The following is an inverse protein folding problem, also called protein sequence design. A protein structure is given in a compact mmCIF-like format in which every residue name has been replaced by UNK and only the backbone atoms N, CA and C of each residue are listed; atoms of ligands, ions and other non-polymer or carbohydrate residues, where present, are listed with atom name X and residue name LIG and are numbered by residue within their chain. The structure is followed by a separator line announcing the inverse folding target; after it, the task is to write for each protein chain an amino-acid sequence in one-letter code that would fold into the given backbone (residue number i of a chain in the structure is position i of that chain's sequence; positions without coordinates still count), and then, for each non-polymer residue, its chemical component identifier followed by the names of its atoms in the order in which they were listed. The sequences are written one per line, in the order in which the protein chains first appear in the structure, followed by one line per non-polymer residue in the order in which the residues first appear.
data_IF_342510646685
#
_entry.id   IF_342510646685
#
_cell.length_a   1.000
_cell.length_b   1.000
_cell.length_c   1.000
_cell.angle_alpha   90.00
_cell.angle_beta   90.00
_cell.angle_gamma   90.00
#
_symmetry.space_group_name_H-M   'P 1'
#
loop_
_entity.id
_entity.type
_entity.pdbx_description
1 polymer ?
#
# COMPACT_ATOMS: atom_id res chain seq x y z
N UNK A 1 -0.56 6.19 -9.70
CA UNK A 1 -1.03 5.52 -10.96
C UNK A 1 -0.38 4.70 -11.07
N UNK A 2 -0.49 3.49 -11.37
CA UNK A 2 0.00 2.29 -11.91
C UNK A 2 -0.27 1.44 -12.89
N UNK A 3 1.23 1.37 -13.85
CA UNK A 3 1.01 0.49 -14.83
C UNK A 3 0.66 1.58 -16.09
N UNK A 4 -0.59 0.93 -16.83
CA UNK A 4 -1.37 1.58 -17.95
C UNK A 4 -2.50 2.69 -17.28
N UNK A 5 -2.34 2.81 -16.31
CA UNK A 5 -3.54 3.90 -15.59
C UNK A 5 -3.09 5.13 -15.93
N UNK A 6 -3.32 6.23 -16.19
CA UNK A 6 -3.01 7.33 -16.65
C UNK A 6 -2.39 7.25 -18.13
N UNK A 7 -2.15 6.50 -18.79
CA UNK A 7 -1.83 6.30 -20.00
C UNK A 7 -2.89 6.79 -21.35
N UNK A 8 -3.06 6.76 -22.31
CA UNK A 8 -3.51 7.88 -23.40
C UNK A 8 -3.79 6.68 -24.37
N UNK A 9 -4.22 6.77 -25.71
CA UNK A 9 -4.54 5.35 -26.25
C UNK A 9 -3.15 5.58 -27.14
N UNK A 10 -2.47 6.72 -27.16
CA UNK A 10 -1.10 6.43 -28.03
C UNK A 10 0.03 5.65 -26.67
N UNK A 11 -0.09 5.61 -25.57
CA UNK A 11 0.66 4.99 -24.65
C UNK A 11 1.35 5.91 -23.98
N UNK A 12 1.04 7.71 -23.70
CA UNK A 12 1.66 8.87 -22.78
C UNK A 12 0.60 8.94 -21.97
N UNK A 13 1.88 9.20 -20.98
CA UNK A 13 1.08 9.50 -19.19
C UNK A 13 0.02 11.09 -19.99
N UNK A 14 -1.07 11.21 -19.44
CA UNK A 14 -2.08 12.18 -19.59
C UNK A 14 -1.80 13.23 -18.79
N UNK A 15 -1.26 13.45 -17.34
CA UNK A 15 -0.50 13.89 -16.15
C UNK A 15 0.97 13.95 -15.94
N UNK A 16 1.06 15.27 -15.91
CA UNK A 16 2.71 15.24 -15.44
C UNK A 16 3.05 14.67 -14.94
N UNK A 17 3.90 13.58 -15.06
CA UNK A 17 4.31 12.25 -13.64
C UNK A 17 6.03 12.57 -13.69
N UNK A 18 6.23 13.77 -14.10
CA UNK A 18 7.94 14.21 -14.23
C UNK A 18 8.83 12.68 -15.19
N UNK A 19 7.97 12.03 -15.77
CA UNK A 19 8.45 11.29 -16.76
C UNK A 19 8.21 10.62 -17.90
N UNK A 20 8.59 10.20 -19.05
CA UNK A 20 8.40 9.37 -20.02
C UNK A 20 8.63 7.66 -19.97
N UNK A 21 7.03 7.58 -20.72
CA UNK A 21 6.64 6.08 -21.14
C UNK A 21 7.54 5.31 -22.72
N UNK A 22 8.21 4.78 -22.77
CA UNK A 22 9.07 4.29 -23.70
C UNK A 22 8.10 3.24 -24.41
N UNK A 23 6.88 2.50 -23.67
CA UNK A 23 6.40 1.19 -24.03
C UNK A 23 6.48 0.33 -22.99
N UNK A 24 6.21 -0.91 -23.38
CA UNK A 24 6.21 -1.90 -22.47
C UNK A 24 7.85 -2.99 -22.58
N UNK A 25 7.71 -3.41 -21.45
CA UNK A 25 9.46 -3.91 -20.73
C UNK A 25 9.59 -5.07 -22.16
N UNK A 26 10.56 -5.08 -22.57
CA UNK A 26 10.93 -6.98 -23.38
C UNK A 26 10.96 -7.62 -22.47
N UNK A 27 11.43 -7.69 -21.28
CA UNK A 27 11.42 -8.79 -20.17
C UNK A 27 10.12 -8.88 -19.14
N UNK A 28 9.90 -10.41 -19.02
CA UNK A 28 9.06 -10.98 -18.07
C UNK A 28 9.87 -12.25 -17.33
N UNK A 29 10.07 -12.33 -15.98
CA UNK A 29 10.15 -11.13 -15.12
C UNK A 29 11.09 -10.25 -15.35
N UNK A 30 10.78 -8.87 -14.78
CA UNK A 30 11.80 -7.80 -14.71
C UNK A 30 12.68 -7.65 -13.28
N UNK A 31 13.13 -6.90 -12.62
CA UNK A 31 13.51 -6.92 -11.40
C UNK A 31 13.51 -5.52 -10.69
N UNK A 32 12.83 -5.08 -9.94
CA UNK A 32 12.60 -3.32 -9.51
C UNK A 32 13.37 -3.33 -8.12
N UNK A 33 14.46 -2.33 -8.03
CA UNK A 33 15.09 -1.90 -6.57
C UNK A 33 14.81 -0.51 -6.18
N UNK A 34 14.06 -0.36 -5.14
CA UNK A 34 13.72 0.90 -4.99
C UNK A 34 14.30 1.89 -4.31
N UNK A 35 14.77 3.20 -4.68
CA UNK A 35 15.52 4.05 -4.11
C UNK A 35 15.07 4.17 -2.47
N UNK A 36 16.35 4.33 -1.96
CA UNK A 36 16.14 4.69 -0.06
C UNK A 36 15.37 5.13 0.67
N UNK A 37 14.12 6.43 0.36
CA UNK A 37 13.53 6.76 0.41
C UNK A 37 12.04 5.87 0.49
N UNK A 38 12.01 4.85 -0.39
CA UNK A 38 11.09 4.10 -0.66
C UNK A 38 11.03 2.99 -0.59
N UNK A 39 12.49 2.17 -0.29
CA UNK A 39 12.71 0.84 0.29
C UNK A 39 12.66 0.06 1.58
N UNK A 40 11.32 -0.81 1.20
CA UNK A 40 11.58 -1.45 2.10
C UNK A 40 12.45 -1.52 3.19
N UNK A 41 12.35 -1.60 4.65
CA UNK A 41 13.54 -1.75 5.31
C UNK A 41 14.54 -3.08 5.20
N UNK A 42 14.00 -4.36 5.01
CA UNK A 42 14.37 -5.68 4.94
C UNK A 42 14.95 -6.06 3.33
N UNK A 43 14.99 -5.09 2.35
CA UNK A 43 15.27 -5.13 0.89
C UNK A 43 16.11 -4.30 0.40
N UNK A 44 17.78 -5.71 0.56
CA UNK A 44 18.81 -5.23 0.18
C UNK A 44 19.40 -5.39 -1.35
N UNK A 45 18.85 -6.24 -1.90
CA UNK A 45 18.84 -6.09 -3.19
C UNK A 45 17.18 -5.76 -4.32
N UNK A 46 17.77 -6.45 -5.78
CA UNK A 46 16.31 -5.77 -6.37
C UNK A 46 15.42 -7.21 -6.53
N UNK A 47 14.42 -6.97 -6.19
CA UNK A 47 13.28 -7.59 -5.69
C UNK A 47 12.40 -8.22 -7.39
N UNK A 48 12.26 -9.51 -7.78
CA UNK A 48 11.41 -9.66 -8.55
C UNK A 48 10.43 -9.40 -8.85
N UNK A 49 10.09 -8.90 -10.27
CA UNK A 49 8.47 -8.63 -10.94
C UNK A 49 7.96 -9.56 -11.52
N UNK A 50 7.22 -10.46 -11.31
CA UNK A 50 6.84 -11.21 -12.13
C UNK A 50 5.75 -11.04 -13.49
N UNK A 51 5.59 -9.66 -13.61
CA UNK A 51 4.25 -9.19 -14.47
C UNK A 51 5.18 -7.52 -15.26
N UNK A 52 5.15 -7.69 -16.74
CA UNK A 52 5.60 -6.82 -17.72
C UNK A 52 5.01 -5.30 -17.30
N UNK A 53 5.83 -4.41 -16.91
CA UNK A 53 5.91 -3.47 -16.63
C UNK A 53 6.06 -2.43 -17.85
N UNK A 54 5.99 -0.72 -17.21
CA UNK A 54 6.42 0.20 -18.34
C UNK A 54 7.80 0.29 -18.24
N UNK A 55 8.59 0.27 -19.40
CA UNK A 55 10.09 1.73 -19.45
C UNK A 55 9.69 3.21 -19.15
N UNK A 56 10.05 3.48 -18.37
CA UNK A 56 9.78 4.85 -17.90
C UNK A 56 11.29 5.86 -17.84
N UNK A 57 11.58 6.76 -18.39
CA UNK A 57 12.30 7.93 -18.28
C UNK A 57 12.44 9.01 -17.37
N UNK A 58 13.32 9.27 -17.21
CA UNK A 58 12.64 10.09 -15.76
C UNK A 58 12.92 11.57 -16.22
N UNK A 59 12.22 12.95 -16.38
CA UNK A 59 12.55 13.98 -16.90
C UNK A 59 12.61 14.78 -15.74
N UNK A 60 11.53 15.68 -14.73
CA UNK A 60 11.78 16.44 -13.85
C UNK A 60 11.31 15.93 -12.77
N UNK A 61 10.64 14.44 -12.45
CA UNK A 61 10.26 13.86 -11.28
C UNK A 61 11.88 13.82 -10.56
N UNK A 62 11.10 12.86 -9.15
CA UNK A 62 11.90 12.49 -8.29
C UNK A 62 11.97 10.74 -8.54
N UNK A 63 12.97 10.05 -8.94
CA UNK A 63 13.18 8.64 -9.44
C UNK A 63 12.40 8.25 -7.86
N UNK A 64 11.56 6.72 -8.29
CA UNK A 64 11.45 5.61 -6.96
C UNK A 64 11.80 4.58 -6.81
N UNK A 65 13.58 4.82 -7.55
CA UNK A 65 14.42 3.21 -7.78
C UNK A 65 14.48 3.29 -9.54
N UNK A 66 15.82 1.92 -9.59
CA UNK A 66 16.00 1.22 -10.72
C UNK A 66 14.91 0.07 -11.10
N UNK A 67 14.96 -0.14 -12.50
CA UNK A 67 14.76 -0.89 -12.67
C UNK A 67 16.09 -2.10 -13.15
N UNK A 68 15.95 -3.50 -12.91
CA UNK A 68 17.40 -4.56 -13.17
C UNK A 68 16.51 -5.37 -14.42
N UNK A 69 17.45 -5.13 -15.54
CA UNK A 69 17.40 -6.32 -16.36
C UNK A 69 17.61 -7.61 -16.25
N UNK A 70 16.75 -8.77 -16.37
CA UNK A 70 17.72 -10.18 -16.53
C UNK A 70 18.44 -10.11 -17.54
N UNK A 71 19.28 -11.49 -17.31
CA UNK A 71 20.06 -11.84 -18.81
C UNK A 71 19.29 -11.60 -19.55
N UNK A 72 18.37 -12.86 -19.75
CA UNK A 72 17.35 -13.37 -20.90
C UNK A 72 16.19 -13.63 -20.82
N UNK A 73 15.11 -13.13 -21.16
CA UNK A 73 13.82 -14.29 -21.13
C UNK A 73 13.62 -15.71 -21.17
N UNK A 74 13.41 -16.78 -20.38
CA UNK A 74 13.64 -18.10 -20.39
C UNK A 74 12.53 -18.34 -21.20
N UNK A 75 13.00 -19.04 -22.38
CA UNK A 75 12.37 -19.59 -23.72
C UNK A 75 12.72 -20.94 -23.35
N UNK A 76 12.76 -22.10 -24.82
CA UNK A 76 12.81 -23.51 -24.85
C UNK A 76 14.10 -23.12 -25.58
N UNK A 77 14.41 -21.61 -26.46
CA UNK A 77 15.54 -21.50 -26.99
C UNK A 77 16.75 -21.22 -26.09
N UNK A 78 16.22 -20.53 -24.83
CA UNK A 78 17.44 -19.99 -24.38
C UNK A 78 16.88 -20.33 -22.73
N UNK A 79 17.48 -21.39 -22.58
CA UNK A 79 17.47 -22.45 -21.16
C UNK A 79 18.27 -21.84 -20.18
N UNK A 80 17.70 -21.81 -18.63
CA UNK A 80 18.05 -22.10 -17.71
C UNK A 80 17.75 -23.00 -16.29
N UNK A 81 18.08 -23.37 -15.74
CA UNK A 81 17.30 -24.18 -14.85
C UNK A 81 16.43 -23.78 -13.85
N UNK A 82 16.51 -22.06 -13.32
CA UNK A 82 15.59 -21.83 -12.50
C UNK A 82 14.61 -21.53 -13.46
N UNK A 83 13.11 -20.75 -12.65
CA UNK A 83 12.01 -19.96 -13.50
C UNK A 83 12.35 -19.07 -14.60
N UNK A 84 13.62 -18.03 -13.73
CA UNK A 84 14.10 -16.91 -14.97
C UNK A 84 15.66 -17.29 -14.47
N UNK A 85 16.29 -16.26 -15.23
CA UNK A 85 17.47 -15.59 -14.94
C UNK A 85 17.90 -14.67 -14.02
N UNK A 86 18.82 -14.72 -12.96
CA UNK A 86 19.21 -13.19 -12.12
C UNK A 86 19.16 -12.35 -13.08
N UNK A 87 18.78 -11.08 -12.60
CA UNK A 87 18.84 -9.56 -12.87
C UNK A 87 20.67 -9.50 -12.90
N UNK A 88 21.04 -8.44 -14.25
CA UNK A 88 22.36 -8.42 -14.06
C UNK A 88 23.05 -7.24 -13.15
N UNK A 89 23.91 -6.75 -12.99
CA UNK A 89 24.29 -6.37 -11.69
C UNK A 89 24.05 -4.60 -11.72
N UNK A 90 24.43 -4.21 -13.12
CA UNK A 90 24.00 -2.93 -13.86
C UNK A 90 22.44 -2.46 -13.80
N UNK A 91 22.18 -1.22 -13.86
CA UNK A 91 20.32 -0.90 -13.51
C UNK A 91 20.79 -0.60 -15.21
N UNK A 92 19.07 -0.76 -15.61
CA UNK A 92 18.95 -0.74 -16.97
C UNK A 92 18.66 0.33 -17.77
N UNK A 93 19.20 1.18 -17.23
CA UNK A 93 18.80 2.61 -17.45
C UNK A 93 17.31 3.49 -17.56
N UNK A 94 16.03 2.51 -16.82
CA UNK A 94 14.97 2.80 -16.58
C UNK A 94 14.21 2.78 -15.32
N UNK A 95 13.94 3.94 -14.86
CA UNK A 95 13.44 3.83 -13.53
C UNK A 95 11.92 3.00 -13.17
N UNK A 96 11.66 2.78 -11.59
CA UNK A 96 10.45 1.88 -11.22
C UNK A 96 9.10 2.99 -11.76
N UNK A 97 9.51 4.06 -11.08
CA UNK A 97 8.78 5.43 -11.14
C UNK A 97 8.75 6.51 -11.02
N UNK A 98 8.53 7.46 -10.84
CA UNK A 98 8.34 8.85 -10.60
C UNK A 98 7.29 9.55 -9.63
N UNK A 99 8.18 10.17 -8.96
CA UNK A 99 7.18 11.22 -8.10
C UNK A 99 7.32 12.99 -7.76
N UNK A 100 6.49 13.57 -8.53
CA UNK A 100 6.37 14.89 -8.96
C UNK A 100 5.36 15.23 -8.24
N UNK A 101 5.70 16.40 -6.81
CA UNK A 101 4.74 16.63 -5.97
C UNK A 101 3.56 15.36 -5.30
N UNK A 102 2.18 15.85 -5.30
CA UNK A 102 1.32 14.80 -4.65
C UNK A 102 1.60 14.05 -6.02
N UNK A 103 2.04 13.64 -7.21
CA UNK A 103 1.33 12.93 -8.29
C UNK A 103 3.14 11.77 -8.43
N UNK A 104 2.17 10.62 -8.00
CA UNK A 104 3.33 9.44 -7.87
C UNK A 104 2.76 8.71 -9.02
N UNK A 105 3.71 7.81 -9.90
CA UNK A 105 3.44 7.11 -11.12
C UNK A 105 4.43 5.78 -11.14
N UNK A 106 4.10 4.54 -10.50
CA UNK A 106 4.40 3.47 -10.71
C UNK A 106 4.68 2.54 -12.17
N UNK A 107 5.78 2.36 -12.71
CA UNK A 107 5.86 1.44 -13.86
C UNK A 107 4.86 0.10 -14.38
N UNK A 108 5.07 -0.17 -13.28
CA UNK A 108 4.11 -1.33 -12.86
C UNK A 108 2.75 -2.04 -12.48
N UNK A 109 2.07 -2.97 -12.62
CA UNK A 109 1.20 -3.04 -11.81
C UNK A 109 0.57 -3.60 -10.54
N UNK A 110 1.57 -2.32 -9.22
CA UNK A 110 1.99 -3.04 -8.46
C UNK A 110 0.44 -3.50 -7.71
N UNK A 111 -0.30 -2.53 -7.71
CA UNK A 111 -1.55 -3.47 -6.77
C UNK A 111 -1.85 -4.60 -7.77
N UNK A 112 -2.23 -5.03 -8.27
CA UNK A 112 -2.68 -6.15 -9.20
C UNK A 112 -1.65 -7.49 -8.89
N UNK A 113 -0.08 -6.67 -8.58
CA UNK A 113 1.34 -7.52 -8.57
C UNK A 113 0.56 -8.05 -7.10
N UNK A 114 0.39 -6.93 -5.75
CA UNK A 114 0.78 -7.40 -4.90
C UNK A 114 -0.98 -8.53 -4.35
N UNK A 115 -2.33 -8.32 -5.32
CA UNK A 115 -3.21 -9.01 -5.20
C UNK A 115 -2.67 -10.82 -5.54
N UNK A 116 -2.12 -10.61 -6.70
CA UNK A 116 -1.54 -11.81 -7.15
C UNK A 116 -0.81 -12.64 -6.49
N UNK A 117 0.24 -12.11 -5.84
CA UNK A 117 1.19 -12.86 -5.30
C UNK A 117 2.05 -12.48 -3.70
N UNK A 118 0.87 -11.69 -3.07
CA UNK A 118 1.02 -11.25 -1.94
C UNK A 118 2.12 -11.14 -1.27
N UNK A 119 2.97 -10.46 -1.91
CA UNK A 119 4.49 -9.54 -1.98
C UNK A 119 4.50 -8.25 -0.89
N UNK A 120 4.98 -8.55 0.27
CA UNK A 120 5.30 -7.57 1.56
C UNK A 120 5.80 -6.65 0.80
N UNK A 121 7.27 -6.61 0.38
CA UNK A 121 8.01 -5.81 -0.49
C UNK A 121 7.32 -4.22 -1.37
N UNK A 122 6.29 -4.96 -2.12
CA UNK A 122 5.24 -4.35 -2.87
C UNK A 122 4.27 -3.56 -2.04
N UNK A 123 4.07 -3.87 -1.09
CA UNK A 123 3.09 -3.33 -0.22
C UNK A 123 3.55 -2.24 0.35
N UNK A 124 4.92 -2.68 0.83
CA UNK A 124 5.84 -1.32 1.65
C UNK A 124 6.22 -0.53 0.34
N UNK A 125 6.68 -0.83 -0.19
CA UNK A 125 7.16 -0.10 -0.99
C UNK A 125 5.90 0.92 -1.84
N UNK A 126 4.69 0.08 -2.12
CA UNK A 126 3.56 1.55 -2.38
C UNK A 126 3.17 2.25 -1.34
N UNK A 127 3.44 1.64 -0.13
CA UNK A 127 2.69 2.34 0.84
C UNK A 127 4.27 3.77 1.47
N UNK A 128 5.33 3.89 0.82
CA UNK A 128 6.24 4.62 1.26
C UNK A 128 5.49 5.93 0.19
N UNK A 129 5.93 5.35 -0.80
CA UNK A 129 5.27 6.43 -2.17
C UNK A 129 3.68 7.00 -1.75
N UNK A 130 3.05 6.35 -1.72
CA UNK A 130 1.75 6.92 -0.79
C UNK A 130 2.03 7.90 0.19
N UNK A 131 3.02 7.60 1.38
CA UNK A 131 3.00 8.48 2.66
C UNK A 131 3.40 10.06 1.19
N UNK A 132 5.20 9.58 0.67
CA UNK A 132 5.36 11.15 -0.01
C UNK A 132 4.50 11.60 -0.59
N UNK A 133 3.53 10.81 -1.18
CA UNK A 133 2.67 11.60 -2.29
C UNK A 133 1.76 12.81 -0.83
N UNK A 134 1.47 11.71 0.10
CA UNK A 134 0.98 13.05 1.16
C UNK A 134 1.92 13.69 2.11
N UNK A 135 3.22 14.44 1.68
CA UNK A 135 3.88 15.09 2.37
C UNK A 135 4.21 14.35 3.58
N UNK A 136 4.11 13.31 3.76
CA UNK A 136 4.27 12.19 4.84
C UNK A 136 3.67 12.64 6.39
N UNK A 137 2.29 13.50 6.18
CA UNK A 137 1.19 14.12 6.96
C UNK A 137 0.00 13.24 6.68
N UNK A 138 0.36 12.24 6.85
CA UNK A 138 -1.50 11.03 6.62
C UNK A 138 -2.34 11.88 7.78
N UNK A 139 -3.36 11.74 7.88
CA UNK A 139 -4.82 12.09 8.87
C UNK A 139 -4.78 11.69 9.54
N UNK A 140 -4.29 9.96 9.92
CA UNK A 140 -4.53 9.31 10.70
C UNK A 140 -3.08 8.17 10.56
N UNK A 141 -2.80 8.29 11.63
CA UNK A 141 -1.52 7.11 11.57
C UNK A 141 -2.01 6.00 12.88
N UNK A 142 -1.69 4.58 12.76
CA UNK A 142 -2.02 3.96 13.68
C UNK A 142 -0.86 2.42 13.79
N UNK A 143 -0.87 1.86 14.73
CA UNK A 143 -0.10 0.66 14.95
C UNK A 143 -1.06 -0.58 14.15
N UNK A 144 -2.40 -0.47 13.99
CA UNK A 144 -2.96 -1.71 13.34
C UNK A 144 -2.16 -2.75 13.17
N UNK A 145 -2.85 -3.90 12.74
CA UNK A 145 -2.17 -5.02 11.90
C UNK A 145 -2.58 -4.55 10.16
N UNK A 146 -2.28 -5.10 9.53
CA UNK A 146 -2.82 -4.35 8.13
C UNK A 146 -3.62 -5.05 7.53
N UNK A 147 -4.50 -6.13 7.79
CA UNK A 147 -5.78 -6.16 7.62
C UNK A 147 -6.89 -5.86 8.43
N UNK A 148 -6.73 -4.72 9.57
CA UNK A 148 -7.56 -3.95 10.11
C UNK A 148 -8.13 -2.49 9.14
N UNK A 149 -9.21 -2.10 9.12
CA UNK A 149 -9.96 -0.96 8.38
C UNK A 149 -10.08 0.26 9.46
N UNK A 150 -9.96 1.25 8.81
CA UNK A 150 -9.84 2.29 9.40
C UNK A 150 -10.49 3.41 9.17
N UNK A 151 -11.21 4.17 9.37
CA UNK A 151 -12.63 5.22 8.58
C UNK A 151 -12.50 6.29 9.55
N UNK A 152 -12.10 7.56 8.87
CA UNK A 152 -12.01 9.28 10.17
C UNK A 152 -13.29 9.61 9.67
N UNK A 153 -14.42 9.89 10.04
CA UNK A 153 -15.64 10.79 9.84
C UNK A 153 -15.77 12.14 10.33
N UNK A 154 -15.47 12.85 9.56
CA UNK A 154 -16.01 14.45 9.83
C UNK A 154 -17.64 15.16 9.98
N UNK A 155 -18.07 15.28 11.26
CA UNK A 155 -19.12 15.64 11.77
C UNK A 155 -18.98 17.27 12.28
N UNK A 156 -19.38 18.33 10.97
CA UNK A 156 -19.09 19.19 11.50
C UNK A 156 -20.43 20.25 12.71
N UNK A 157 -21.83 19.84 12.18
CA UNK A 157 -22.87 20.06 12.56
C UNK A 157 -23.08 19.59 14.21
N UNK A 158 -22.16 18.44 14.73
CA UNK A 158 -22.24 17.86 15.92
C UNK A 158 -19.97 18.30 17.04
N UNK A 159 -19.79 19.35 16.25
CA UNK A 159 -18.55 19.58 16.18
C UNK A 159 -17.74 18.69 16.38
N UNK A 160 -17.38 17.62 16.08
CA UNK A 160 -16.80 15.93 16.09
C UNK A 160 -16.29 15.26 15.12
N UNK A 161 -15.96 14.28 15.03
CA UNK A 161 -15.55 13.38 14.38
C UNK A 161 -15.18 11.94 14.96
N UNK A 162 -15.55 11.05 13.72
CA UNK A 162 -16.39 9.59 14.25
C UNK A 162 -14.96 8.76 13.82
N UNK A 163 -13.92 8.01 14.40
CA UNK A 163 -12.82 7.21 14.04
C UNK A 163 -13.50 6.01 14.12
N UNK A 164 -13.57 5.00 12.81
CA UNK A 164 -14.63 3.88 12.98
C UNK A 164 -12.80 2.76 13.05
N UNK A 165 -12.96 2.26 14.22
CA UNK A 165 -11.42 1.02 13.56
C UNK A 165 -12.47 -0.24 13.61
N UNK A 166 -11.57 -1.40 12.85
CA UNK A 166 -12.53 -2.57 12.53
C UNK A 166 -11.15 -3.55 12.49
N UNK A 167 -11.44 -4.81 12.92
CA UNK A 167 -10.43 -6.00 12.99
C UNK A 167 -11.13 -6.82 13.09
N UNK A 168 -11.65 -7.57 11.80
CA UNK A 168 -12.01 -9.21 11.39
C UNK A 168 -11.18 -9.62 10.80
N UNK A 169 -10.18 -10.96 11.37
CA UNK A 169 -9.29 -11.40 10.65
C UNK A 169 -9.81 -12.36 9.75
N UNK A 170 -9.87 -12.39 8.74
CA UNK A 170 -10.11 -13.47 7.48
C UNK A 170 -9.12 -14.73 7.45
N UNK A 171 -9.91 -15.83 7.41
CA UNK A 171 -8.93 -17.01 7.09
C UNK A 171 -9.58 -17.56 5.57
N UNK A 172 -8.57 -18.27 5.18
CA UNK A 172 -8.82 -18.96 3.95
C UNK A 172 -9.74 -20.06 3.59
N UNK A 173 -10.39 -20.97 3.60
CA UNK A 173 -11.55 -22.10 3.89
C UNK A 173 -11.42 -22.50 2.63
N UNK A 174 -11.57 -23.92 2.92
CA UNK A 174 -12.07 -24.67 1.35
C UNK A 174 -10.63 -24.72 0.23
N UNK A 175 -10.98 -25.62 -0.60
CA UNK A 175 -10.01 -25.87 -1.41
C UNK A 175 -10.26 -25.74 -2.76
N UNK A 176 -9.75 -24.42 -3.32
CA UNK A 176 -10.00 -24.51 -4.85
C UNK A 176 -9.46 -25.29 -6.07
N UNK A 177 -8.65 -26.00 -5.47
CA UNK A 177 -8.22 -27.16 -6.41
C UNK A 177 -8.89 -28.60 -6.36
N UNK A 178 -9.82 -28.77 -5.89
CA UNK A 178 -10.43 -29.82 -5.63
C UNK A 178 -12.24 -29.36 -6.61
N UNK A 179 -11.96 -29.02 -7.61
CA UNK A 179 -13.10 -28.78 -8.34
C UNK A 179 -13.45 -29.58 -8.92
N UNK A 180 -12.90 -30.73 -9.25
CA UNK A 180 -13.27 -32.08 -9.72
C UNK A 180 -14.31 -32.28 -8.77
N UNK A 181 -14.00 -32.38 -7.88
CA UNK A 181 -15.70 -33.15 -6.80
C UNK A 181 -16.62 -32.12 -6.54
N UNK A 182 -16.59 -30.79 -7.08
CA UNK A 182 -17.88 -29.80 -7.53
C UNK A 182 -17.48 -28.63 -8.02
N UNK A 183 -17.33 -28.65 -8.75
CA UNK A 183 -16.59 -27.30 -9.93
C UNK A 183 -17.70 -26.33 -9.97
N UNK A 184 -18.52 -25.92 -9.19
CA UNK A 184 -19.56 -25.16 -8.85
C UNK A 184 -19.71 -24.58 -7.46
N UNK A 185 -19.56 -25.69 -6.15
CA UNK A 185 -19.70 -25.34 -5.32
C UNK A 185 -18.17 -25.55 -4.53
N UNK A 186 -17.35 -25.86 -5.16
CA UNK A 186 -15.83 -26.15 -4.64
C UNK A 186 -14.96 -24.74 -4.63
N UNK A 187 -15.07 -23.63 -3.98
CA UNK A 187 -14.49 -22.45 -4.32
C UNK A 187 -13.55 -22.40 -2.91
N UNK A 188 -12.56 -21.37 -2.50
CA UNK A 188 -11.73 -20.91 -1.61
C UNK A 188 -12.63 -19.65 -1.14
N UNK A 189 -12.83 -19.86 0.12
CA UNK A 189 -13.92 -18.60 0.95
C UNK A 189 -13.14 -18.07 2.36
N UNK A 190 -13.46 -17.03 2.30
CA UNK A 190 -12.27 -16.06 3.46
C UNK A 190 -13.80 -16.41 4.40
N UNK A 191 -13.67 -16.82 5.62
CA UNK A 191 -14.53 -17.18 6.78
C UNK A 191 -13.71 -16.38 8.06
N UNK A 192 -14.38 -15.65 8.85
CA UNK A 192 -14.32 -14.94 10.19
C UNK A 192 -14.51 -16.34 11.09
N UNK A 193 -13.52 -16.62 11.49
CA UNK A 193 -13.81 -17.89 12.89
C UNK A 193 -13.44 -16.96 13.98
N UNK A 194 -12.66 -16.21 13.90
CA UNK A 194 -12.34 -15.73 15.43
C UNK A 194 -11.96 -14.32 14.82
N UNK A 195 -12.57 -13.73 16.81
CA UNK A 195 -12.07 -12.33 16.94
C UNK A 195 -11.39 -12.35 17.73
N UNK A 196 -10.06 -11.82 17.44
CA UNK A 196 -8.72 -11.62 18.17
C UNK A 196 -8.87 -10.11 19.03
N UNK A 197 -8.68 -9.95 20.17
CA UNK A 197 -8.98 -8.54 20.65
C UNK A 197 -6.99 -7.85 20.33
N UNK A 198 -7.69 -7.10 20.26
CA UNK A 198 -6.18 -5.98 19.75
C UNK A 198 -6.21 -4.68 20.72
N UNK A 199 -4.81 -4.94 21.40
CA UNK A 199 -4.21 -4.08 22.69
C UNK A 199 -3.24 -3.31 22.24
N UNK A 200 -3.23 -2.15 23.42
CA UNK A 200 -2.26 -0.82 23.00
C UNK A 200 -2.48 -0.48 21.33
N UNK A 201 -3.64 -0.19 21.03
CA UNK A 201 -3.84 0.43 19.89
C UNK A 201 -3.71 1.61 19.62
N UNK A 202 -2.16 2.17 19.23
CA UNK A 202 -2.05 3.47 18.97
C UNK A 202 -2.53 4.42 17.96
N UNK A 203 -3.62 5.61 18.06
CA UNK A 203 -4.00 6.05 17.09
C UNK A 203 -2.77 7.93 17.35
N UNK A 204 -2.90 8.23 15.77
CA UNK A 204 -2.41 10.03 16.06
C UNK A 204 -3.28 10.48 14.56
N UNK A 205 -4.07 11.76 14.96
CA UNK A 205 -5.11 12.06 14.57
C UNK A 205 -5.12 13.52 14.15
N UNK A 206 -4.65 14.13 12.61
CA UNK A 206 -4.46 15.43 12.31
C UNK A 206 -5.92 16.17 12.63
N UNK A 207 -6.00 17.26 13.42
CA UNK A 207 -7.09 18.29 13.34
C UNK A 207 -6.72 19.54 13.35
N UNK A 208 -7.46 20.34 12.43
CA UNK A 208 -7.64 21.60 12.14
C UNK A 208 -8.26 22.25 13.23
N UNK A 209 -9.03 21.83 13.89
CA UNK A 209 -9.62 22.25 15.66
C UNK A 209 -9.19 21.80 16.91
N UNK A 210 -8.91 22.32 17.50
CA UNK A 210 -8.51 22.12 18.51
C UNK A 210 -9.36 21.06 19.70
N UNK A 211 -8.84 19.51 19.92
CA UNK A 211 -9.41 18.56 20.57
C UNK A 211 -9.85 18.83 21.47
N UNK A 212 -11.10 18.44 22.26
CA UNK A 212 -11.46 18.43 23.54
C UNK A 212 -11.69 17.67 24.64
N UNK A 213 -11.89 16.28 23.56
CA UNK A 213 -12.44 15.45 24.65
C UNK A 213 -11.64 14.26 23.10
N UNK A 214 -11.79 12.64 23.68
CA UNK A 214 -11.66 11.67 22.98
C UNK A 214 -12.70 10.66 23.83
N UNK A 215 -13.65 10.08 23.42
CA UNK A 215 -13.92 9.27 24.14
C UNK A 215 -14.65 7.42 23.14
N UNK A 216 -14.32 6.47 23.81
CA UNK A 216 -15.04 5.26 23.40
C UNK A 216 -16.42 5.34 23.15
N UNK A 217 -17.38 4.62 22.19
CA UNK A 217 -18.62 4.89 22.01
C UNK A 217 -18.73 3.10 21.36
N UNK A 218 -20.10 2.66 21.85
CA UNK A 218 -20.90 3.01 22.99
C UNK A 218 -21.00 3.02 24.34
N UNK A 219 -19.36 2.64 25.00
CA UNK A 219 -19.38 2.85 26.09
C UNK A 219 -19.57 4.24 27.33
N UNK A 220 -19.20 5.00 26.23
CA UNK A 220 -19.10 6.57 26.44
C UNK A 220 -18.05 6.96 27.46
N UNK A 221 -16.63 5.76 27.45
CA UNK A 221 -15.78 6.28 28.21
C UNK A 221 -14.46 7.29 27.98
N UNK A 222 -13.70 8.27 28.75
CA UNK A 222 -12.88 8.87 28.37
C UNK A 222 -11.71 8.30 28.13
N UNK A 223 -11.20 8.69 26.91
CA UNK A 223 -9.74 8.18 27.08
C UNK A 223 -8.64 9.41 26.26
N UNK A 224 -7.48 8.97 27.70
CA UNK A 224 -6.46 10.06 27.89
C UNK A 224 -5.94 10.50 26.57
N UNK A 225 -5.74 11.87 25.98
CA UNK A 225 -5.04 12.28 24.65
C UNK A 225 -4.21 13.24 25.03
N UNK A 226 -3.22 13.47 24.50
CA UNK A 226 -1.79 13.96 23.88
C UNK A 226 -1.98 15.01 23.03
N UNK A 227 -1.20 16.13 22.54
CA UNK A 227 -1.28 16.81 21.57
C UNK A 227 0.25 16.89 21.50
N UNK A 228 0.77 16.03 20.38
CA UNK A 228 2.32 15.53 20.56
C UNK A 228 3.37 16.12 19.28
N UNK A 229 1.91 17.08 18.39
CA UNK A 229 2.75 18.48 17.66
C UNK A 229 1.20 19.09 17.55
N UNK A 230 1.68 20.73 16.70
CA UNK A 230 0.53 21.44 16.48
C UNK A 230 -0.50 20.44 15.17
N UNK A 231 -1.56 20.85 15.76
CA UNK A 231 -2.66 19.87 15.29
C UNK A 231 -2.67 18.48 15.16
N UNK A 232 -1.98 18.11 15.69
CA UNK A 232 -1.52 16.36 15.48
C UNK A 232 -2.06 15.78 17.05
N UNK A 233 -2.90 15.09 17.26
CA UNK A 233 -3.55 14.06 18.50
C UNK A 233 -3.32 12.72 18.80
N UNK A 234 -2.69 12.24 19.76
CA UNK A 234 -2.56 10.84 20.13
C UNK A 234 -3.07 10.47 21.45
N UNK A 235 -3.69 9.07 21.02
CA UNK A 235 -4.56 8.35 22.00
C UNK A 235 -3.91 6.68 22.08
N UNK A 236 -4.05 6.37 23.09
CA UNK A 236 -4.11 4.46 23.09
C UNK A 236 -5.37 3.87 23.05
N UNK A 237 -6.18 2.91 22.82
CA UNK A 237 -7.00 2.14 23.14
C UNK A 237 -6.05 0.94 24.06
N UNK A 238 -6.64 0.71 25.04
CA UNK A 238 -6.10 -0.45 25.65
C UNK A 238 -6.15 -1.77 24.98
N UNK A 239 -8.14 -2.09 24.81
CA UNK A 239 -8.26 -3.27 23.98
C UNK A 239 -9.45 -2.94 23.43
N UNK A 240 -9.66 -3.26 22.11
CA UNK A 240 -10.90 -3.46 21.42
C UNK A 240 -10.85 -5.19 20.87
N UNK A 241 -12.30 -5.53 20.24
CA UNK A 241 -12.73 -6.59 19.93
C UNK A 241 -13.33 -6.34 18.61
N UNK A 242 -13.39 -6.82 17.54
CA UNK A 242 -14.22 -6.56 15.97
C UNK A 242 -13.83 -5.25 15.90
N UNK A 243 -14.74 -4.20 16.44
CA UNK A 243 -14.87 -2.82 15.52
C UNK A 243 -14.84 -1.90 17.47
N UNK A 244 -14.43 -0.95 16.80
CA UNK A 244 -14.70 0.21 18.16
C UNK A 244 -14.53 1.49 16.92
N UNK A 245 -15.86 2.05 17.76
CA UNK A 245 -15.70 3.95 17.68
C UNK A 245 -15.31 4.60 18.59
N UNK A 246 -14.49 5.64 17.87
CA UNK A 246 -13.92 7.06 18.70
C UNK A 246 -14.63 8.25 18.82
N UNK A 247 -15.41 8.74 19.24
CA UNK A 247 -15.91 10.45 18.62
C UNK A 247 -14.37 11.21 19.39
N UNK A 248 -14.28 12.35 18.61
CA UNK A 248 -13.36 13.08 18.56
C UNK A 248 -14.05 14.65 18.80
N UNK A 249 -14.47 15.13 19.66
CA UNK A 249 -15.17 16.54 20.08
C UNK A 249 -13.79 17.69 19.79
N UNK A 250 -14.40 18.73 19.40
CA UNK A 250 -12.90 19.91 19.34
C UNK A 250 -13.86 20.95 19.16
N UNK A 251 -13.30 22.23 19.53
CA UNK A 251 -14.08 23.58 19.62
C UNK A 251 -13.31 23.89 18.35
N UNK A 252 -14.93 25.09 18.03
CA UNK A 252 -14.27 26.49 16.98
C UNK A 252 -13.55 26.97 17.13
#
# INVERSE_FOLDING_TARGET
LSARSGLDESGKLIFDCGAEVEGPSPYKPDYIYPAADFRPDFADAPIVCYHRGQRLKLNDGQSLGDVYDPYFNRTWKHFCSHRHTPNRPEPSGFVIGSLKGQIGYIAYPIFTLYQAYGTVAYRAFAGKVIRAMLDNSPTVETNLPSGARITLQHQPRHQRKILHLLYAPKWLRGAAHLREMDPDQCAAVEVIEELIPLHNTTITVVSDKPVTSVKLQPENSDVAFEQVAPGRYRFTIDEFTCHQMVELSYSN
#
